data_IF_873073795534
#
_entry.id   IF_873073795534
#
_cell.length_a   1.000
_cell.length_b   1.000
_cell.length_c   1.000
_cell.angle_alpha   90.00
_cell.angle_beta   90.00
_cell.angle_gamma   90.00
#
_symmetry.space_group_name_H-M   'P 1'
#
loop_
_entity.id
_entity.type
_entity.pdbx_description
1 polymer ?
#
# COMPACT_ATOMS: atom_id res chain seq x y z
N UNK A 1 -19.60 3.62 -8.78
CA UNK A 1 -19.23 3.70 -7.42
C UNK A 1 -17.98 2.66 -6.91
N UNK A 2 -17.42 2.20 -8.21
CA UNK A 2 -16.91 1.60 -7.97
C UNK A 2 -15.43 2.23 -8.25
N UNK A 3 -15.39 3.50 -8.87
CA UNK A 3 -14.13 4.32 -9.38
C UNK A 3 -14.09 5.32 -8.01
N UNK A 4 -14.94 5.04 -7.07
CA UNK A 4 -14.61 5.95 -5.62
C UNK A 4 -14.00 5.06 -4.40
N UNK A 5 -13.46 3.68 -4.87
CA UNK A 5 -12.81 2.98 -3.44
C UNK A 5 -11.44 3.19 -4.22
N UNK A 6 -10.32 3.58 -3.13
CA UNK A 6 -9.40 3.96 -3.59
C UNK A 6 -8.45 2.13 -3.92
N UNK A 7 -6.83 3.03 -4.03
CA UNK A 7 -6.66 1.75 -4.82
C UNK A 7 -6.11 1.04 -3.80
N UNK A 8 -5.60 1.31 -2.79
CA UNK A 8 -4.49 0.73 -1.54
C UNK A 8 -5.58 -0.19 -0.79
N UNK A 9 -7.48 -0.04 -0.77
CA UNK A 9 -8.11 -0.56 -0.63
C UNK A 9 -7.82 -1.93 -1.47
N UNK A 10 -8.20 -2.08 -2.63
CA UNK A 10 -7.96 -3.45 -3.86
C UNK A 10 -6.88 -4.08 -3.51
N UNK A 11 -5.82 -3.35 -3.27
CA UNK A 11 -4.28 -4.15 -2.80
C UNK A 11 -3.98 -4.92 -1.40
N UNK A 12 -5.09 -4.45 -0.58
CA UNK A 12 -4.92 -5.63 0.64
C UNK A 12 -5.73 -7.00 0.46
N UNK A 13 -4.95 -7.74 0.95
CA UNK A 13 -5.50 -9.59 0.87
C UNK A 13 -6.83 -9.25 1.82
N UNK A 14 -7.64 -10.62 1.64
CA UNK A 14 -8.36 -10.79 2.37
C UNK A 14 -7.92 -10.88 4.06
N UNK A 15 -6.62 -11.63 4.38
CA UNK A 15 -6.32 -11.41 5.91
C UNK A 15 -5.86 -10.16 6.46
N UNK A 16 -5.46 -9.46 5.50
CA UNK A 16 -5.49 -7.88 5.78
C UNK A 16 -6.57 -7.22 6.31
N UNK A 17 -7.86 -7.12 5.57
CA UNK A 17 -8.82 -6.96 5.84
C UNK A 17 -9.29 -7.51 7.11
N UNK A 18 -9.23 -8.69 7.39
CA UNK A 18 -9.50 -9.19 8.91
C UNK A 18 -8.88 -8.78 9.80
N UNK A 19 -7.78 -8.57 9.93
CA UNK A 19 -7.04 -7.86 10.61
C UNK A 19 -7.55 -6.34 11.21
N UNK A 20 -7.80 -5.49 10.34
CA UNK A 20 -8.22 -3.76 10.14
C UNK A 20 -9.41 -3.99 10.67
N UNK A 21 -10.32 -5.41 10.81
CA UNK A 21 -11.47 -5.06 11.38
C UNK A 21 -11.46 -5.54 12.65
N UNK A 22 -10.69 -6.49 13.18
CA UNK A 22 -10.84 -6.62 14.52
C UNK A 22 -10.07 -5.57 15.48
N UNK A 23 -9.02 -4.76 14.57
CA UNK A 23 -7.99 -3.65 14.89
C UNK A 23 -9.28 -2.60 15.63
N UNK A 24 -10.54 -2.43 14.60
CA UNK A 24 -11.66 -1.16 14.49
C UNK A 24 -12.69 -1.97 15.58
N UNK A 25 -13.27 -2.87 15.67
CA UNK A 25 -13.76 -3.67 16.84
C UNK A 25 -13.14 -3.20 18.19
N UNK A 26 -11.72 -3.59 18.04
CA UNK A 26 -11.29 -3.00 19.36
C UNK A 26 -11.07 -2.09 19.73
N UNK A 27 -11.79 -1.16 19.19
CA UNK A 27 -11.25 0.27 19.68
C UNK A 27 -9.41 1.06 19.45
N UNK A 28 -9.09 0.21 18.15
CA UNK A 28 -8.11 0.36 18.16
C UNK A 28 -6.38 -0.55 19.03
N UNK A 29 -7.09 -1.29 20.53
CA UNK A 29 -6.71 -2.25 21.09
C UNK A 29 -5.52 -3.50 20.65
N UNK A 30 -4.22 -3.22 20.10
CA UNK A 30 -3.52 -4.13 20.03
C UNK A 30 -3.57 -5.14 20.91
N UNK A 31 -3.43 -5.12 22.38
CA UNK A 31 -3.71 -6.14 23.22
C UNK A 31 -4.65 -6.95 23.21
N UNK A 32 -6.14 -6.53 22.64
CA UNK A 32 -7.36 -6.94 22.37
C UNK A 32 -7.02 -7.89 21.16
N UNK A 33 -6.50 -6.96 19.86
CA UNK A 33 -6.27 -7.97 19.09
C UNK A 33 -5.32 -9.17 19.41
N UNK A 34 -3.99 -9.00 20.09
CA UNK A 34 -3.06 -9.74 20.39
C UNK A 34 -3.76 -10.99 21.12
N UNK A 35 -5.27 -11.30 21.79
CA UNK A 35 -5.46 -12.25 22.62
C UNK A 35 -6.54 -12.55 21.80
N UNK A 36 -6.91 -12.29 21.15
CA UNK A 36 -7.82 -12.89 19.91
C UNK A 36 -7.17 -13.71 18.79
N UNK A 37 -6.11 -13.50 18.43
CA UNK A 37 -5.59 -13.86 17.32
C UNK A 37 -4.41 -15.14 18.14
N UNK A 38 -4.44 -14.96 19.88
CA UNK A 38 -3.80 -15.76 20.27
C UNK A 38 -2.38 -16.00 20.35
N UNK A 39 -1.58 -14.55 19.89
CA UNK A 39 -0.04 -13.96 19.81
C UNK A 39 0.02 -13.43 20.88
N UNK A 40 1.70 -12.94 20.71
CA UNK A 40 2.12 -12.08 21.66
C UNK A 40 2.08 -10.46 21.13
N UNK A 41 1.69 -9.15 22.00
CA UNK A 41 1.79 -8.35 21.48
C UNK A 41 2.86 -7.81 20.51
N UNK A 42 4.31 -7.82 21.18
CA UNK A 42 4.94 -7.67 19.65
C UNK A 42 5.01 -8.06 18.10
N UNK A 43 4.22 -9.41 18.44
CA UNK A 43 3.99 -9.77 17.18
C UNK A 43 2.98 -9.32 16.38
N UNK A 44 1.99 -9.19 16.75
CA UNK A 44 1.00 -8.25 16.58
C UNK A 44 1.60 -6.84 16.08
N UNK A 45 2.03 -6.31 16.88
CA UNK A 45 2.98 -4.96 16.40
C UNK A 45 3.29 -5.05 14.92
N UNK A 46 3.97 -5.86 14.61
CA UNK A 46 5.43 -6.26 13.91
C UNK A 46 4.03 -6.19 12.79
N UNK A 47 3.38 -6.90 12.86
CA UNK A 47 2.00 -7.24 11.63
C UNK A 47 1.13 -5.73 11.03
N UNK A 48 1.20 -5.08 12.26
CA UNK A 48 0.31 -3.44 12.08
C UNK A 48 1.13 -2.60 11.22
N UNK A 49 2.74 -2.87 11.44
CA UNK A 49 3.91 -1.95 11.02
C UNK A 49 3.88 -2.49 9.96
N UNK A 50 3.84 -3.90 9.40
CA UNK A 50 3.54 -4.36 7.57
C UNK A 50 2.75 -4.07 7.41
N UNK A 51 1.47 -3.51 8.19
CA UNK A 51 0.08 -3.43 7.00
C UNK A 51 0.51 -1.92 6.79
N UNK A 52 0.75 -0.81 8.01
CA UNK A 52 0.82 0.66 7.30
C UNK A 52 1.94 0.72 6.70
N UNK A 53 2.93 0.43 6.18
CA UNK A 53 3.95 0.37 5.34
C UNK A 53 3.01 -0.48 3.80
N UNK A 54 2.58 -1.42 3.67
CA UNK A 54 1.94 -2.00 2.78
C UNK A 54 0.88 -0.58 2.19
N UNK A 55 0.07 -0.36 3.31
CA UNK A 55 -0.89 0.78 2.39
C UNK A 55 0.11 1.88 2.20
N UNK A 56 0.58 2.27 2.91
CA UNK A 56 1.74 3.22 2.22
C UNK A 56 1.82 3.61 1.03
N UNK A 57 2.72 2.11 0.46
CA UNK A 57 3.12 1.78 -0.36
C UNK A 57 2.00 1.83 -1.86
N UNK A 58 0.94 1.08 -1.36
CA UNK A 58 -0.08 1.50 -2.24
C UNK A 58 -0.38 2.35 -2.31
N UNK A 59 -0.56 3.21 -1.73
CA UNK A 59 -1.38 4.45 -1.81
C UNK A 59 -0.27 5.42 -2.58
N UNK A 60 1.10 5.38 -2.36
CA UNK A 60 1.80 6.23 -2.86
C UNK A 60 2.23 5.87 -4.22
N UNK A 61 2.14 4.84 -4.51
CA UNK A 61 2.06 3.70 -6.03
C UNK A 61 1.71 4.14 -7.18
N UNK A 62 0.16 4.49 -6.60
CA UNK A 62 -1.23 5.19 -7.76
C UNK A 62 -0.21 6.17 -8.53
N UNK A 63 -0.40 5.68 -9.88
CA UNK A 63 -0.19 6.57 -10.89
C UNK A 63 -1.30 7.73 -10.98
N UNK A 64 -0.49 9.12 -11.07
CA UNK A 64 -0.85 10.56 -11.18
C UNK A 64 -1.11 11.24 -12.29
N UNK A 65 -0.69 11.09 -13.15
CA UNK A 65 -1.05 10.74 -14.48
C UNK A 65 -0.72 10.27 -15.62
N UNK A 66 -0.89 10.54 -17.18
CA UNK A 66 -1.05 9.75 -18.21
C UNK A 66 0.91 9.07 -18.11
N UNK A 67 1.40 10.27 -18.00
CA UNK A 67 3.14 9.61 -18.12
C UNK A 67 3.36 9.00 -16.96
N UNK A 68 3.26 8.89 -16.21
CA UNK A 68 2.94 7.88 -14.91
C UNK A 68 3.04 6.48 -15.24
N UNK A 69 1.67 6.55 -15.92
CA UNK A 69 0.51 5.04 -16.36
C UNK A 69 1.64 4.41 -17.42
N UNK A 70 2.11 5.19 -18.77
CA UNK A 70 2.74 5.14 -19.55
C UNK A 70 4.00 4.16 -18.98
N UNK A 71 4.93 5.18 -18.01
CA UNK A 71 6.04 4.44 -17.51
C UNK A 71 5.77 3.17 -16.89
N UNK A 72 4.86 3.42 -16.20
CA UNK A 72 4.70 1.76 -15.24
C UNK A 72 4.07 1.00 -16.05
N UNK A 73 3.82 0.93 -17.36
CA UNK A 73 3.22 -0.06 -18.43
C UNK A 73 4.57 -0.54 -18.84
N UNK A 74 5.42 0.57 -19.28
CA UNK A 74 6.55 -0.11 -20.18
C UNK A 74 7.93 -0.58 -19.26
N UNK A 75 7.71 -0.35 -17.86
CA UNK A 75 8.33 -0.84 -17.33
C UNK A 75 7.78 -2.45 -16.59
N UNK A 76 6.32 -2.94 -16.73
CA UNK A 76 5.69 -3.93 -16.62
C UNK A 76 6.36 -4.89 -17.85
N UNK A 77 5.77 -4.44 -18.94
CA UNK A 77 6.60 -5.37 -20.23
C UNK A 77 7.83 -5.36 -20.71
N UNK A 78 8.62 -4.98 -19.26
CA UNK A 78 10.14 -4.96 -19.26
C UNK A 78 10.87 -4.36 -20.64
N UNK A 79 10.10 -3.68 -20.99
CA UNK A 79 10.72 -2.94 -22.12
C UNK A 79 11.45 -1.29 -22.00
N UNK A 80 11.19 -1.28 -19.82
CA UNK A 80 11.76 0.16 -19.32
C UNK A 80 12.80 -0.66 -18.10
N UNK A 81 13.64 -0.19 -17.76
CA UNK A 81 14.31 -0.43 -16.85
C UNK A 81 13.78 0.22 -15.51
N UNK A 82 13.59 -0.26 -14.22
CA UNK A 82 13.24 -0.23 -13.00
C UNK A 82 13.84 1.38 -12.72
N UNK A 83 14.79 1.25 -13.03
CA UNK A 83 15.95 2.15 -12.40
C UNK A 83 16.05 3.58 -13.21
N UNK A 84 15.94 3.26 -14.85
CA UNK A 84 15.53 4.30 -15.46
C UNK A 84 14.33 5.34 -15.27
N UNK A 85 13.70 3.99 -15.09
CA UNK A 85 11.74 4.69 -14.73
C UNK A 85 11.41 5.57 -13.80
N UNK A 86 12.45 5.11 -12.15
CA UNK A 86 12.66 6.29 -11.40
C UNK A 86 13.21 7.64 -11.91
N UNK A 87 14.32 7.76 -12.05
CA UNK A 87 15.31 8.81 -12.75
C UNK A 87 13.88 9.88 -13.87
N UNK A 88 13.07 9.22 -14.29
CA UNK A 88 12.34 9.88 -15.79
C UNK A 88 11.22 10.67 -15.02
N UNK A 89 10.61 10.06 -13.80
CA UNK A 89 9.28 10.10 -12.97
C UNK A 89 9.81 11.33 -12.23
N UNK A 90 11.01 10.89 -11.02
CA UNK A 90 11.83 12.07 -10.60
C UNK A 90 11.91 13.59 -11.50
N UNK A 91 12.23 13.47 -12.63
CA UNK A 91 12.56 14.11 -13.86
C UNK A 91 11.01 14.81 -13.77
N UNK A 92 10.49 13.91 -14.61
CA UNK A 92 9.29 14.39 -14.68
C UNK A 92 8.86 15.73 -13.59
N UNK A 93 8.46 15.00 -12.36
CA UNK A 93 7.77 15.58 -11.42
C UNK A 93 8.71 17.48 -10.72
N UNK A 94 10.38 17.19 -10.80
CA UNK A 94 11.01 17.83 -10.51
C UNK A 94 10.87 19.78 -11.66
N UNK A 95 10.38 19.08 -12.97
CA UNK A 95 10.00 20.30 -14.14
C UNK A 95 8.66 20.09 -13.78
N UNK A 96 7.70 19.95 -13.15
CA UNK A 96 6.25 20.30 -13.24
C UNK A 96 5.92 21.26 -12.24
N UNK A 97 6.90 21.79 -11.51
CA UNK A 97 6.92 22.55 -10.34
C UNK A 97 6.82 23.70 -10.58
#
# INVERSE_FOLDING_TARGET
>A
MEDSIPEWIKGLTEEDWQFVKRLILASGSLKDVANQYGISYPTVRIRLNRLIKKVHTLDSAKPKTAFHRKIQMLVTDGKLDISVAKTLIKAFEESSK
#
